data_IF_868310582894
#
_entry.id   IF_868310582894
#
_cell.length_a   1.000
_cell.length_b   1.000
_cell.length_c   1.000
_cell.angle_alpha   90.00
_cell.angle_beta   90.00
_cell.angle_gamma   90.00
#
_symmetry.space_group_name_H-M   'P 1'
#
loop_
_entity.id
_entity.type
_entity.pdbx_description
1 polymer ?
#
# COMPACT_ATOMS: atom_id res chain seq x y z
N UNK A 1 8.44 5.21 -8.62
CA UNK A 1 9.21 6.38 -8.83
C UNK A 1 10.05 6.66 -10.27
N UNK A 2 10.30 7.50 -10.78
CA UNK A 2 11.18 8.17 -11.76
C UNK A 2 12.36 8.06 -11.30
N UNK A 3 13.76 8.05 -12.07
CA UNK A 3 14.96 7.31 -11.75
C UNK A 3 15.88 7.16 -10.51
N UNK A 4 17.14 6.95 -11.14
CA UNK A 4 17.87 6.29 -10.11
C UNK A 4 18.66 7.38 -9.20
N UNK A 5 17.78 8.48 -9.44
CA UNK A 5 18.32 9.70 -8.60
C UNK A 5 17.18 10.15 -7.75
N UNK A 6 17.30 9.69 -6.34
CA UNK A 6 16.48 9.90 -5.02
C UNK A 6 16.03 12.03 -4.49
N UNK A 7 17.62 12.22 -4.95
CA UNK A 7 17.83 13.20 -4.49
C UNK A 7 17.12 14.44 -5.50
N UNK A 8 17.12 14.07 -6.31
CA UNK A 8 16.34 15.11 -7.92
C UNK A 8 15.06 14.84 -7.59
N UNK A 9 14.31 13.72 -7.03
CA UNK A 9 12.95 13.46 -6.62
C UNK A 9 12.60 14.49 -6.01
N UNK A 10 13.46 14.33 -4.62
CA UNK A 10 12.92 14.96 -3.23
C UNK A 10 13.10 16.54 -3.54
N UNK A 11 13.98 16.82 -4.13
CA UNK A 11 14.13 18.39 -4.63
C UNK A 11 13.00 18.61 -5.84
N UNK A 12 12.18 17.98 -6.09
CA UNK A 12 11.23 18.31 -7.13
C UNK A 12 9.65 18.51 -5.97
N UNK A 13 9.53 17.01 -5.25
CA UNK A 13 8.22 17.11 -5.14
C UNK A 13 8.34 18.29 -3.48
N UNK A 14 9.13 18.62 -3.45
CA UNK A 14 9.28 19.86 -1.81
C UNK A 14 9.22 21.34 -2.52
N UNK A 15 9.32 21.31 -4.00
CA UNK A 15 9.05 22.40 -4.35
C UNK A 15 7.93 22.91 -4.85
N UNK A 16 7.12 21.77 -4.68
CA UNK A 16 5.78 21.41 -5.20
C UNK A 16 4.93 21.11 -3.29
N UNK A 17 5.47 21.01 -2.32
CA UNK A 17 5.24 21.57 -0.91
C UNK A 17 4.77 20.07 -0.46
N UNK A 18 4.92 19.30 -1.42
CA UNK A 18 4.84 17.83 -1.23
C UNK A 18 5.80 17.27 0.17
N UNK A 19 5.80 16.71 1.45
CA UNK A 19 6.43 16.36 2.04
C UNK A 19 6.56 14.84 2.60
N UNK A 20 5.39 13.90 1.90
CA UNK A 20 4.94 12.90 2.52
C UNK A 20 5.31 11.68 1.40
N UNK A 21 5.92 10.96 1.48
CA UNK A 21 6.05 9.91 0.10
C UNK A 21 5.72 8.11 0.83
N UNK A 22 5.71 7.42 -0.09
CA UNK A 22 5.76 6.31 0.24
C UNK A 22 7.35 5.79 -0.71
N UNK A 23 7.87 4.92 0.29
CA UNK A 23 9.17 4.29 -0.28
C UNK A 23 8.78 2.85 -1.19
N UNK A 24 8.96 2.72 -2.91
CA UNK A 24 9.07 1.45 -3.45
C UNK A 24 9.49 0.30 -3.03
N UNK A 25 8.65 -0.49 -3.25
CA UNK A 25 9.50 -2.18 -2.66
C UNK A 25 10.64 -1.85 -3.55
N UNK A 26 10.88 -2.10 -4.70
CA UNK A 26 12.35 -2.06 -5.34
C UNK A 26 13.35 -1.45 -4.68
N UNK A 27 13.08 0.41 -4.67
CA UNK A 27 13.92 1.08 -3.83
C UNK A 27 14.53 0.50 -2.27
N UNK A 28 13.35 0.22 -1.76
CA UNK A 28 13.52 -0.80 0.19
C UNK A 28 14.07 -1.87 -0.35
N UNK A 29 14.10 -2.65 -1.18
CA UNK A 29 15.11 -3.97 -1.50
C UNK A 29 16.33 -4.16 -2.15
N UNK A 30 16.36 -2.62 -2.47
CA UNK A 30 17.15 -2.92 -3.93
C UNK A 30 18.92 -3.59 -3.29
N UNK A 31 18.85 -4.01 -2.06
CA UNK A 31 20.31 -4.80 -1.42
C UNK A 31 19.62 -5.62 -0.61
N UNK A 32 18.70 -6.11 -0.92
CA UNK A 32 18.09 -7.23 -0.25
C UNK A 32 19.20 -8.69 -0.01
N UNK A 33 19.34 -9.29 1.18
CA UNK A 33 19.92 -10.09 1.20
C UNK A 33 21.85 -9.76 1.02
N UNK A 34 22.29 -8.05 1.20
CA UNK A 34 23.71 -8.45 1.32
C UNK A 34 23.69 -7.34 2.72
N UNK A 35 24.97 -6.88 2.77
CA UNK A 35 25.67 -6.66 4.38
C UNK A 35 25.27 -4.67 3.98
N UNK A 36 25.17 -4.71 2.78
CA UNK A 36 24.76 -3.16 2.69
C UNK A 36 23.61 -2.45 2.63
N UNK A 37 22.87 -3.09 2.88
CA UNK A 37 20.90 -3.30 2.80
C UNK A 37 20.34 -1.97 4.09
N UNK A 38 21.48 -1.91 5.35
CA UNK A 38 20.36 -1.16 6.67
C UNK A 38 21.17 -0.26 6.29
N UNK A 39 22.34 -0.01 6.02
CA UNK A 39 23.50 1.14 5.49
C UNK A 39 22.49 1.75 4.45
N UNK A 40 22.08 1.22 3.50
CA UNK A 40 21.25 1.53 2.13
C UNK A 40 20.08 2.64 2.36
N UNK A 41 19.22 1.95 3.46
CA UNK A 41 18.03 2.41 4.19
C UNK A 41 18.30 3.60 4.98
N UNK A 42 19.45 3.60 5.96
CA UNK A 42 19.55 4.92 6.53
C UNK A 42 20.10 6.11 5.76
N UNK A 43 20.90 5.56 4.66
CA UNK A 43 21.09 6.95 3.81
C UNK A 43 19.89 7.27 2.74
N UNK A 44 18.89 6.66 2.62
CA UNK A 44 17.61 7.44 2.19
C UNK A 44 16.81 7.50 3.25
N UNK A 45 16.87 7.66 4.16
CA UNK A 45 16.11 8.20 5.60
C UNK A 45 16.92 9.37 5.77
N UNK A 46 18.26 9.19 5.51
CA UNK A 46 18.94 10.69 5.97
C UNK A 46 18.75 12.07 5.07
N UNK A 47 18.55 11.15 3.57
CA UNK A 47 18.58 11.82 2.27
C UNK A 47 17.07 12.94 2.73
N UNK A 48 16.15 11.53 2.65
CA UNK A 48 14.66 11.98 2.96
C UNK A 48 14.67 13.32 4.37
N UNK A 49 14.80 13.20 4.97
CA UNK A 49 14.96 13.95 6.23
C UNK A 49 15.53 15.26 6.06
N UNK A 50 16.86 15.29 5.31
CA UNK A 50 17.32 16.93 4.41
C UNK A 50 16.44 17.75 3.62
N UNK A 51 15.61 16.93 3.08
CA UNK A 51 14.34 17.82 2.86
C UNK A 51 13.71 17.91 3.64
N UNK A 52 13.98 17.93 4.48
CA UNK A 52 11.86 17.69 5.26
C UNK A 52 10.68 16.72 4.99
N UNK A 53 11.57 15.99 4.61
CA UNK A 53 10.31 14.79 3.40
C UNK A 53 10.59 13.48 4.63
N UNK A 54 9.10 13.38 5.17
CA UNK A 54 8.61 12.32 5.31
C UNK A 54 8.60 10.74 4.81
N UNK A 55 8.95 9.40 5.15
CA UNK A 55 8.73 8.14 4.79
C UNK A 55 7.48 7.86 5.13
N UNK A 56 6.19 7.87 5.16
CA UNK A 56 4.94 7.79 5.92
C UNK A 56 5.12 6.19 5.91
N UNK A 57 4.84 5.84 4.52
CA UNK A 57 4.79 4.10 4.70
C UNK A 57 5.82 3.64 3.44
N UNK A 58 6.20 2.29 3.52
CA UNK A 58 6.99 1.50 2.83
C UNK A 58 5.92 0.88 1.76
N UNK A 59 5.87 0.53 0.75
CA UNK A 59 5.46 -0.41 0.09
C UNK A 59 5.92 -1.48 -0.01
N UNK A 60 5.84 -2.83 0.69
CA UNK A 60 6.52 -4.64 1.01
C UNK A 60 6.50 -4.92 -0.72
N UNK A 61 7.19 -5.97 0.09
CA UNK A 61 7.26 -7.05 -1.56
C UNK A 61 5.78 -7.97 -1.82
N UNK A 62 6.00 -7.88 -3.01
CA UNK A 62 4.88 -8.76 -3.41
C UNK A 62 5.29 -9.27 -4.72
N UNK A 63 4.10 -10.32 -5.20
CA UNK A 63 4.22 -11.10 -6.37
C UNK A 63 4.72 -12.25 -6.40
N UNK A 64 5.44 -13.28 -6.39
CA UNK A 64 5.44 -14.90 -6.18
C UNK A 64 5.27 -14.70 -4.54
N UNK A 65 5.86 -13.84 -3.77
CA UNK A 65 5.73 -13.91 -2.12
C UNK A 65 4.06 -14.00 -1.77
N UNK A 66 3.53 -13.31 -2.26
CA UNK A 66 1.78 -13.50 -2.25
C UNK A 66 1.90 -15.42 -2.36
N UNK A 67 2.37 -15.74 -3.14
CA UNK A 67 1.52 -17.21 -3.36
C UNK A 67 2.60 -17.79 -2.58
N UNK A 68 3.73 -17.53 -2.13
CA UNK A 68 4.98 -18.09 -1.02
C UNK A 68 3.95 -18.48 0.51
N UNK A 69 3.74 -17.31 0.79
CA UNK A 69 2.84 -17.38 1.92
C UNK A 69 1.33 -18.02 2.06
N UNK A 70 0.87 -18.81 1.21
CA UNK A 70 -0.04 -19.49 1.33
C UNK A 70 0.21 -20.83 0.42
N UNK A 71 1.59 -21.22 0.43
CA UNK A 71 2.53 -22.36 -0.43
C UNK A 71 1.88 -23.45 0.97
N UNK A 72 1.28 -24.95 0.29
CA UNK A 72 1.46 -26.05 1.28
C UNK A 72 2.47 -26.53 1.96
N UNK A 73 3.49 -26.17 1.30
CA UNK A 73 4.84 -26.63 1.64
C UNK A 73 5.30 -25.61 2.95
N UNK A 74 4.98 -26.12 3.65
CA UNK A 74 5.61 -25.27 5.07
C UNK A 74 7.25 -24.55 5.30
N UNK A 75 8.01 -25.52 4.34
CA UNK A 75 9.31 -24.96 4.19
C UNK A 75 9.04 -23.62 3.26
N UNK A 76 8.67 -23.75 2.54
CA UNK A 76 8.37 -22.51 1.24
C UNK A 76 7.68 -21.10 2.49
N UNK A 77 6.58 -21.56 3.05
CA UNK A 77 5.76 -20.60 3.60
C UNK A 77 6.86 -20.05 4.83
N UNK A 78 7.87 -20.67 5.36
CA UNK A 78 8.55 -20.18 6.23
C UNK A 78 9.76 -19.45 6.07
N UNK A 79 10.12 -19.45 4.75
CA UNK A 79 10.91 -18.62 4.01
C UNK A 79 10.47 -17.14 3.55
N UNK A 80 8.83 -17.47 3.63
CA UNK A 80 8.34 -16.13 2.71
C UNK A 80 8.12 -15.51 3.90
N UNK A 81 7.74 -15.99 5.01
CA UNK A 81 7.63 -15.29 6.83
C UNK A 81 9.08 -14.91 6.62
N UNK A 82 10.28 -15.58 6.88
CA UNK A 82 10.88 -14.82 7.07
C UNK A 82 11.76 -13.89 6.24
N UNK A 83 11.17 -13.89 4.99
CA UNK A 83 11.83 -12.60 4.07
C UNK A 83 10.77 -11.30 4.45
N UNK A 84 9.35 -11.48 4.72
CA UNK A 84 8.33 -10.43 5.51
C UNK A 84 8.74 -10.07 7.21
N UNK A 85 9.68 -10.78 7.57
CA UNK A 85 10.10 -10.39 9.18
C UNK A 85 11.39 -9.46 8.83
N UNK A 86 12.48 -10.45 8.08
CA UNK A 86 13.60 -8.95 7.23
C UNK A 86 12.96 -7.66 6.88
N UNK A 87 11.61 -7.62 6.22
CA UNK A 87 11.54 -6.11 5.30
C UNK A 87 10.73 -5.87 7.15
N UNK A 88 9.58 -6.09 7.76
CA UNK A 88 9.42 -5.15 8.53
C UNK A 88 10.10 -4.48 9.74
N UNK A 89 11.19 -5.66 10.06
CA UNK A 89 12.42 -5.30 10.99
C UNK A 89 13.28 -4.31 10.86
N UNK A 90 13.48 -3.59 9.31
CA UNK A 90 13.91 -2.75 8.43
C UNK A 90 13.26 -1.21 8.41
N UNK A 91 12.08 -1.56 8.70
CA UNK A 91 10.83 -0.37 8.30
C UNK A 91 11.41 1.21 9.21
N UNK A 92 11.64 0.63 10.66
CA UNK A 92 12.42 1.96 11.14
C UNK A 92 13.84 2.42 10.95
N UNK A 93 14.57 1.77 9.91
CA UNK A 93 15.79 2.31 9.40
C UNK A 93 15.58 2.98 8.19
N UNK A 94 14.08 3.60 8.08
CA UNK A 94 13.47 4.20 6.79
C UNK A 94 13.19 5.64 7.45
N UNK A 95 13.04 5.63 8.94
CA UNK A 95 12.12 6.44 9.45
C UNK A 95 10.56 6.22 9.66
N UNK A 96 10.21 5.15 9.01
CA UNK A 96 8.59 4.64 9.05
C UNK A 96 8.11 3.86 9.82
N UNK A 97 6.73 3.62 10.62
CA UNK A 97 6.79 3.02 11.04
C UNK A 97 5.08 1.89 10.33
N UNK A 98 4.94 2.32 9.20
CA UNK A 98 4.01 1.28 8.44
C UNK A 98 4.78 0.81 7.18
N UNK A 99 4.40 -0.52 6.97
CA UNK A 99 4.68 -1.14 5.72
C UNK A 99 2.84 -2.02 5.02
N UNK A 100 2.72 -1.48 3.41
CA UNK A 100 1.07 -2.61 2.60
C UNK A 100 2.00 -3.60 2.68
N UNK A 101 1.36 -4.23 2.59
CA UNK A 101 1.03 -6.30 2.58
C UNK A 101 0.48 -6.09 1.40
N UNK A 102 0.38 -7.08 0.75
CA UNK A 102 -0.95 -8.20 0.06
C UNK A 102 -1.41 -9.25 1.08
N UNK A 103 -2.69 -9.49 0.42
CA UNK A 103 -2.91 -10.54 1.01
C UNK A 103 -2.46 -11.59 0.02
N UNK A 104 -2.49 -12.48 1.15
CA UNK A 104 -1.40 -13.95 0.43
C UNK A 104 -2.73 -14.47 -0.67
N UNK A 105 -2.01 -15.29 -1.85
CA UNK A 105 -2.80 -15.06 -2.80
C UNK A 105 -2.45 -16.82 -2.92
N UNK A 106 -3.65 -17.77 -3.18
CA UNK A 106 -3.46 -19.00 -3.94
C UNK A 106 -2.24 -18.92 -4.75
N UNK A 107 -1.69 -20.39 -4.80
CA UNK A 107 -0.50 -20.80 -5.84
C UNK A 107 -1.56 -20.92 -7.03
N UNK A 108 -0.80 -20.47 -8.30
CA UNK A 108 -0.71 -21.01 -9.80
C UNK A 108 -0.89 -22.48 -9.95
N UNK A 109 -0.37 -22.58 -9.39
CA UNK A 109 -0.29 -24.89 -9.81
C UNK A 109 -1.04 -25.72 -8.45
N UNK A 110 -1.88 -24.72 -7.65
CA UNK A 110 -2.68 -25.74 -6.92
C UNK A 110 -4.35 -25.47 -7.07
N UNK A 111 -4.30 -26.74 -7.43
CA UNK A 111 -5.71 -26.94 -8.07
C UNK A 111 -6.85 -27.79 -7.05
N UNK A 112 -7.48 -26.79 -6.22
CA UNK A 112 -8.33 -27.54 -4.68
C UNK A 112 -9.73 -27.74 -5.30
N UNK A 113 -10.03 -27.71 -6.16
CA UNK A 113 -11.50 -26.72 -7.01
C UNK A 113 -11.95 -25.41 -5.46
N UNK A 114 -13.27 -25.00 -6.31
CA UNK A 114 -13.25 -23.89 -6.21
C UNK A 114 -14.03 -23.60 -4.63
N UNK A 115 -14.24 -24.25 -3.79
CA UNK A 115 -15.02 -24.15 -2.62
C UNK A 115 -13.74 -24.73 -1.63
N UNK A 116 -12.74 -25.55 -1.53
CA UNK A 116 -11.63 -25.77 -1.24
C UNK A 116 -10.60 -24.87 -1.30
N UNK A 117 -10.51 -24.31 -2.07
CA UNK A 117 -9.89 -23.17 -2.74
C UNK A 117 -10.49 -21.63 -1.41
N UNK A 118 -11.47 -21.67 -1.49
CA UNK A 118 -12.10 -20.52 -0.85
C UNK A 118 -11.61 -20.39 0.94
N UNK A 119 -11.86 -21.68 0.82
CA UNK A 119 -11.75 -21.83 2.60
C UNK A 119 -10.15 -21.70 2.91
N UNK A 120 -9.58 -22.64 1.88
CA UNK A 120 -7.95 -22.80 1.91
C UNK A 120 -7.33 -21.22 2.46
N UNK A 121 -7.86 -20.44 1.40
CA UNK A 121 -7.23 -19.19 1.61
C UNK A 121 -7.58 -18.01 2.43
N UNK A 122 -8.75 -18.09 3.06
CA UNK A 122 -9.35 -17.91 4.07
C UNK A 122 -8.83 -17.95 5.16
N UNK A 123 -8.67 -19.42 5.77
CA UNK A 123 -7.88 -19.99 6.87
C UNK A 123 -5.96 -19.49 6.33
N UNK A 124 -5.79 -19.98 5.28
CA UNK A 124 -4.15 -18.86 5.29
C UNK A 124 -3.33 -17.55 5.56
N UNK A 125 -4.56 -16.86 4.95
CA UNK A 125 -4.31 -15.70 5.21
C UNK A 125 -4.55 -15.42 6.93
N UNK A 126 -5.77 -15.58 7.33
CA UNK A 126 -6.05 -15.90 8.85
C UNK A 126 -4.56 -15.93 9.83
N UNK A 127 -4.20 -17.07 9.26
CA UNK A 127 -2.56 -17.82 9.99
C UNK A 127 -1.57 -16.97 9.65
N UNK A 128 -1.25 -15.99 8.54
CA UNK A 128 0.21 -15.79 8.00
C UNK A 128 -0.19 -14.42 8.56
N UNK A 129 -1.43 -13.22 8.67
CA UNK A 129 -1.18 -12.09 9.31
C UNK A 129 -1.80 -12.78 11.22
N UNK A 130 -1.83 -13.41 11.51
CA UNK A 130 -1.99 -13.56 13.12
C UNK A 130 0.19 -13.57 13.39
N UNK A 131 0.50 -14.23 12.51
CA UNK A 131 2.11 -14.41 12.59
C UNK A 131 2.66 -13.25 12.37
N UNK A 132 2.62 -12.44 11.26
CA UNK A 132 3.13 -10.59 10.96
C UNK A 132 2.57 -10.11 11.86
N UNK A 133 1.36 -9.98 12.25
CA UNK A 133 0.79 -8.73 13.45
C UNK A 133 1.96 -9.13 14.64
N UNK A 134 2.44 -10.29 14.95
CA UNK A 134 3.87 -10.84 16.15
C UNK A 134 4.73 -9.97 15.31
N UNK A 135 5.44 -9.67 14.52
CA UNK A 135 6.33 -9.04 13.62
C UNK A 135 5.82 -7.49 13.97
N UNK A 136 5.17 -7.26 13.87
CA UNK A 136 4.33 -6.00 13.76
C UNK A 136 4.81 -5.37 15.18
N UNK A 137 4.18 -6.01 15.62
CA UNK A 137 4.67 -6.15 17.61
C UNK A 137 5.93 -5.52 18.10
N UNK A 138 6.47 -6.44 17.42
CA UNK A 138 8.32 -6.70 18.07
C UNK A 138 8.61 -5.62 17.54
N UNK A 139 8.96 -5.16 16.45
CA UNK A 139 9.81 -3.84 15.85
C UNK A 139 8.55 -2.63 15.93
N UNK A 140 7.91 -2.35 16.38
CA UNK A 140 6.34 -1.48 16.54
C UNK A 140 6.46 -0.76 15.31
N UNK A 141 6.12 -1.98 14.74
CA UNK A 141 5.32 -1.49 12.86
C UNK A 141 3.89 -1.55 12.83
N UNK A 142 3.32 -0.62 12.42
CA UNK A 142 2.12 -1.15 11.55
C UNK A 142 1.81 -1.83 10.28
N UNK A 143 0.92 -2.85 9.88
CA UNK A 143 0.88 -3.62 9.13
C UNK A 143 -0.24 -3.20 8.19
N UNK A 144 -0.50 -2.46 7.12
CA UNK A 144 -1.47 -1.75 6.27
C UNK A 144 -2.08 -2.58 5.15
N UNK A 145 -3.14 -3.79 5.40
CA UNK A 145 -3.38 -4.57 4.33
C UNK A 145 -3.98 -4.37 3.07
N UNK A 146 -3.36 -4.09 1.85
CA UNK A 146 -4.43 -3.76 0.49
C UNK A 146 -5.49 -4.55 0.24
N UNK A 147 -6.40 -3.14 -0.10
CA UNK A 147 -7.64 -4.09 -0.78
C UNK A 147 -7.37 -4.99 -1.96
N UNK A 148 -7.60 -5.68 -2.56
CA UNK A 148 -7.11 -6.20 -3.79
C UNK A 148 -8.00 -5.97 -4.99
N UNK A 149 -7.64 -5.93 -6.23
CA UNK A 149 -8.51 -6.21 -7.56
C UNK A 149 -9.14 -7.67 -7.54
N UNK A 150 -10.71 -7.89 -8.46
CA UNK A 150 -11.39 -8.93 -8.10
C UNK A 150 -10.38 -10.37 -8.12
N UNK A 151 -10.91 -11.12 -7.79
CA UNK A 151 -10.43 -12.78 -7.86
C UNK A 151 -9.57 -13.09 -6.79
N UNK A 152 -9.23 -12.23 -6.46
CA UNK A 152 -8.16 -12.00 -5.19
C UNK A 152 -9.13 -12.21 -3.61
N UNK A 153 -8.34 -12.85 -2.13
CA UNK A 153 -8.58 -12.46 -0.97
C UNK A 153 -8.82 -10.79 -0.50
N UNK A 154 -9.38 -10.30 -0.35
CA UNK A 154 -8.92 -8.95 0.19
C UNK A 154 -9.69 -8.29 -1.07
N UNK A 155 -10.19 -8.27 -1.97
CA UNK A 155 -11.04 -8.03 -3.06
C UNK A 155 -12.11 -7.72 -2.72
N UNK A 156 -12.49 -8.14 -1.46
CA UNK A 156 -14.05 -7.51 -0.59
C UNK A 156 -13.71 -7.19 0.77
N UNK A 157 -14.52 -5.98 1.05
CA UNK A 157 -14.38 -5.08 2.72
C UNK A 157 -14.80 -6.48 3.49
N UNK A 158 -15.48 -7.36 3.59
CA UNK A 158 -15.80 -8.36 4.78
C UNK A 158 -14.34 -9.06 5.06
N UNK A 159 -13.14 -9.41 4.00
CA UNK A 159 -12.23 -10.00 4.00
C UNK A 159 -11.15 -9.19 4.64
N UNK A 160 -10.90 -8.00 4.69
CA UNK A 160 -10.43 -6.90 5.14
C UNK A 160 -10.53 -6.48 6.43
N UNK A 161 -11.94 -6.59 6.80
CA UNK A 161 -12.36 -6.51 8.06
C UNK A 161 -11.82 -7.84 9.55
N UNK A 162 -12.00 -9.18 8.30
CA UNK A 162 -11.71 -10.06 8.79
C UNK A 162 -10.26 -10.52 9.85
N UNK A 163 -8.93 -9.56 8.80
CA UNK A 163 -7.79 -9.57 9.08
C UNK A 163 -7.34 -8.80 10.10
N UNK A 164 -8.11 -7.36 9.81
CA UNK A 164 -7.40 -6.50 10.67
C UNK A 164 -7.89 -6.39 12.14
N UNK A 165 -9.06 -7.28 12.81
CA UNK A 165 -9.76 -7.80 13.80
C UNK A 165 -9.11 -8.83 14.18
N UNK A 166 -7.86 -9.49 13.38
CA UNK A 166 -6.96 -10.32 14.43
C UNK A 166 -5.90 -9.58 15.28
N UNK A 167 -5.88 -8.55 15.12
CA UNK A 167 -5.09 -7.77 16.01
C UNK A 167 -4.91 -6.37 15.62
N UNK A 168 -6.11 -5.47 15.84
CA UNK A 168 -6.27 -3.96 15.51
C UNK A 168 -5.32 -2.78 15.76
N UNK A 169 -4.56 -2.88 16.79
CA UNK A 169 -3.71 -2.56 17.11
C UNK A 169 -2.60 -2.35 16.30
N UNK A 170 -2.13 -3.05 15.81
CA UNK A 170 -1.39 -3.41 14.45
C UNK A 170 -1.31 -3.66 12.95
N UNK A 171 -2.80 -4.51 12.92
CA UNK A 171 -2.92 -4.86 11.47
C UNK A 171 -4.05 -2.98 10.99
N UNK A 172 -3.89 -2.54 9.95
CA UNK A 172 -4.81 -1.49 9.40
C UNK A 172 -5.00 -2.05 7.91
N UNK A 173 -5.65 -1.22 7.39
CA UNK A 173 -6.05 -0.96 5.92
C UNK A 173 -5.38 -0.04 5.04
N UNK A 174 -4.91 -0.89 4.23
CA UNK A 174 -4.33 0.29 3.10
C UNK A 174 -5.52 0.50 2.08
N UNK A 175 -5.94 1.39 2.17
CA UNK A 175 -7.27 1.95 1.18
C UNK A 175 -7.05 2.10 -0.27
N UNK A 176 -6.94 1.63 -1.04
CA UNK A 176 -6.89 1.51 -2.83
C UNK A 176 -8.07 1.47 -3.37
N UNK A 177 -8.51 3.01 -3.65
CA UNK A 177 -9.63 3.68 -4.22
C UNK A 177 -9.49 2.88 -5.79
N UNK A 178 -8.72 2.16 -6.32
CA UNK A 178 -9.16 2.13 -8.08
C UNK A 178 -9.12 0.67 -8.03
N UNK A 179 -8.77 -0.32 -6.97
CA UNK A 179 -8.99 -1.73 -6.59
C UNK A 179 -10.43 -1.69 -6.48
N UNK A 180 -11.04 -1.02 -5.73
CA UNK A 180 -12.68 -0.90 -5.14
C UNK A 180 -13.40 -0.54 -6.27
N UNK A 181 -13.41 0.77 -7.63
CA UNK A 181 -13.68 0.58 -8.63
C UNK A 181 -13.74 -0.67 -9.37
N UNK A 182 -12.68 -1.02 -9.72
CA UNK A 182 -13.03 -2.11 -10.77
C UNK A 182 -13.37 -3.42 -9.91
N UNK A 183 -13.37 -3.44 -8.46
CA UNK A 183 -14.36 -4.32 -7.76
C UNK A 183 -15.79 -4.16 -7.78
N UNK A 184 -16.23 -2.80 -8.38
CA UNK A 184 -17.53 -1.98 -8.55
C UNK A 184 -18.15 -2.24 -7.08
N UNK A 185 -17.44 -1.55 -6.12
CA UNK A 185 -17.64 -1.09 -4.78
C UNK A 185 -17.52 -0.17 -4.82
N UNK A 186 -18.81 1.11 -4.55
CA UNK A 186 -18.89 2.23 -3.79
C UNK A 186 -17.49 2.70 -2.84
N UNK A 187 -16.59 3.35 -3.79
CA UNK A 187 -15.46 4.14 -2.88
C UNK A 187 -15.95 4.68 -1.38
N UNK A 188 -16.90 5.60 -1.71
CA UNK A 188 -17.33 6.48 -0.62
C UNK A 188 -18.07 5.28 0.57
N UNK A 189 -18.95 4.20 0.30
CA UNK A 189 -19.52 3.15 0.73
C UNK A 189 -18.11 2.53 1.94
N UNK A 190 -17.09 1.98 0.79
CA UNK A 190 -16.21 1.62 1.69
C UNK A 190 -15.31 2.41 2.79
N UNK A 191 -14.82 3.71 2.47
CA UNK A 191 -14.45 4.65 3.28
C UNK A 191 -15.12 4.73 4.64
N UNK A 192 -16.82 4.98 4.70
CA UNK A 192 -17.58 4.89 5.67
C UNK A 192 -17.73 3.73 6.23
N UNK A 193 -17.41 2.53 5.81
CA UNK A 193 -17.35 1.33 6.39
C UNK A 193 -16.02 0.68 6.96
N UNK A 194 -15.04 1.29 6.79
CA UNK A 194 -13.59 0.77 6.96
C UNK A 194 -12.76 1.88 7.47
N UNK A 195 -13.12 3.16 7.72
CA UNK A 195 -12.17 4.17 7.78
C UNK A 195 -11.99 4.08 9.00
N UNK A 196 -12.19 3.56 10.45
CA UNK A 196 -11.74 3.26 11.50
C UNK A 196 -10.40 2.45 11.52
N UNK A 197 -9.77 1.92 10.51
CA UNK A 197 -9.35 0.72 10.27
C UNK A 197 -8.44 1.20 9.18
N UNK A 198 -8.34 2.61 8.92
CA UNK A 198 -7.43 2.92 7.77
C UNK A 198 -5.98 3.43 7.74
N UNK A 199 -5.19 2.86 7.78
CA UNK A 199 -3.48 3.38 7.93
C UNK A 199 -2.77 3.72 6.96
N UNK A 200 -3.15 3.52 5.66
CA UNK A 200 -2.27 3.99 4.60
C UNK A 200 -3.66 4.38 3.67
N UNK A 201 -3.09 4.85 2.50
CA UNK A 201 -3.86 4.79 1.22
C UNK A 201 -3.24 4.97 0.19
N UNK A 202 -3.92 4.10 -1.22
CA UNK A 202 -3.58 4.12 -2.09
C UNK A 202 -4.25 5.24 -3.16
N UNK A 203 -3.88 6.26 -3.69
CA UNK A 203 -5.24 7.37 -4.57
C UNK A 203 -5.02 7.51 -5.68
N UNK A 204 -5.87 6.50 -6.82
CA UNK A 204 -5.77 6.78 -7.94
C UNK A 204 -7.03 6.36 -8.44
N UNK A 205 -7.24 6.47 -9.92
CA UNK A 205 -8.73 6.52 -10.75
C UNK A 205 -8.04 5.49 -11.86
N UNK A 206 -9.18 4.99 -11.90
CA UNK A 206 -9.92 3.97 -13.42
C UNK A 206 -10.93 4.31 -14.34
N UNK A 207 -11.35 3.42 -15.01
CA UNK A 207 -12.65 3.29 -15.85
C UNK A 207 -13.57 2.46 -15.33
N UNK A 208 -12.86 1.65 -14.02
CA UNK A 208 -13.84 0.56 -13.61
C UNK A 208 -13.79 -0.89 -14.09
N UNK A 209 -12.96 -0.59 -15.23
CA UNK A 209 -12.25 -2.36 -15.96
C UNK A 209 -11.15 -2.42 -15.87
N UNK A 210 -10.26 -1.72 -15.42
CA UNK A 210 -8.56 -1.75 -15.75
C UNK A 210 -7.78 -1.44 -14.69
N UNK A 211 -7.07 -1.59 -14.13
CA UNK A 211 -5.98 -1.05 -13.34
C UNK A 211 -5.09 0.00 -13.61
N UNK A 212 -5.66 1.25 -14.08
CA UNK A 212 -5.02 2.37 -14.81
C UNK A 212 -4.08 3.13 -14.20
N UNK A 213 -4.41 3.21 -13.27
CA UNK A 213 -3.64 4.27 -12.26
C UNK A 213 -3.50 5.73 -12.67
N UNK A 214 -4.90 6.00 -13.12
CA UNK A 214 -4.77 7.41 -13.27
C UNK A 214 -5.04 8.35 -12.04
N UNK A 215 -4.48 9.80 -12.61
CA UNK A 215 -5.02 10.71 -11.42
C UNK A 215 -6.33 10.96 -11.30
N UNK A 216 -6.93 11.06 -9.87
CA UNK A 216 -8.54 11.41 -9.54
C UNK A 216 -8.91 12.38 -10.75
N UNK A 217 -10.11 12.20 -11.35
CA UNK A 217 -11.32 13.05 -12.17
C UNK A 217 -10.83 12.58 -13.19
N UNK A 218 -9.65 11.75 -13.84
CA UNK A 218 -9.78 11.09 -14.87
C UNK A 218 -10.60 10.21 -15.69
N UNK A 219 -10.75 9.00 -14.16
CA UNK A 219 -11.53 8.07 -14.52
C UNK A 219 -13.31 7.83 -14.40
N UNK A 220 -13.75 6.83 -13.41
CA UNK A 220 -15.19 6.47 -13.33
C UNK A 220 -15.37 6.67 -12.14
N UNK A 221 -14.51 7.23 -10.85
CA UNK A 221 -14.73 7.34 -9.25
C UNK A 221 -15.10 9.02 -9.20
N UNK A 222 -16.79 9.02 -8.58
CA UNK A 222 -17.38 9.66 -8.19
C UNK A 222 -16.23 10.43 -6.52
N UNK A 223 -14.99 11.41 -7.15
CA UNK A 223 -13.93 11.91 -6.16
C UNK A 223 -14.93 12.87 -5.05
N UNK A 224 -15.96 12.87 -5.62
CA UNK A 224 -16.77 14.58 -4.88
C UNK A 224 -17.09 13.68 -3.73
N UNK A 225 -18.19 12.61 -3.74
CA UNK A 225 -18.28 11.57 -2.41
C UNK A 225 -17.02 10.93 -2.04
N UNK A 226 -15.85 10.27 -2.28
CA UNK A 226 -15.25 10.04 -1.80
C UNK A 226 -14.30 11.23 -0.77
N UNK A 227 -14.15 12.11 -1.61
CA UNK A 227 -13.46 13.68 -0.22
C UNK A 227 -14.35 13.48 0.38
N UNK A 228 -15.71 14.22 0.51
CA UNK A 228 -16.38 13.26 1.66
C UNK A 228 -16.48 12.60 2.63
N UNK A 229 -16.07 11.61 1.91
CA UNK A 229 -16.51 10.71 2.97
C UNK A 229 -15.30 10.78 3.54
N UNK A 230 -13.85 10.97 3.49
CA UNK A 230 -12.79 11.36 3.57
C UNK A 230 -13.14 12.20 5.00
N UNK A 231 -13.56 13.13 4.46
CA UNK A 231 -13.30 14.50 5.48
C UNK A 231 -14.03 14.34 6.63
N UNK A 232 -15.51 13.38 6.38
CA UNK A 232 -16.89 12.83 7.33
C UNK A 232 -16.32 11.90 8.00
N UNK A 233 -15.20 10.96 8.04
CA UNK A 233 -14.63 10.15 9.08
C UNK A 233 -13.09 10.25 9.13
N UNK A 234 -12.70 12.06 8.62
CA UNK A 234 -11.77 12.70 9.83
C UNK A 234 -10.40 12.14 9.44
N UNK A 235 -10.05 11.43 8.41
CA UNK A 235 -9.29 10.74 7.60
C UNK A 235 -7.73 11.05 8.17
N UNK A 236 -7.05 10.80 9.47
CA UNK A 236 -5.86 11.16 9.63
C UNK A 236 -4.43 10.42 8.65
N UNK A 237 -4.82 9.43 7.93
CA UNK A 237 -3.46 9.59 7.21
C UNK A 237 -3.44 10.48 5.54
N UNK A 238 -2.14 10.97 4.84
CA UNK A 238 -1.87 11.50 4.06
C UNK A 238 -2.33 10.61 3.01
N UNK A 239 -3.10 11.62 1.94
CA UNK A 239 -3.02 10.53 0.73
C UNK A 239 -1.90 10.31 -0.27
N UNK A 240 -1.60 9.03 -0.64
CA UNK A 240 -0.42 8.57 -1.40
C UNK A 240 -0.88 8.36 -3.00
N UNK A 241 -0.69 8.93 -3.81
CA UNK A 241 -0.52 8.85 -5.13
C UNK A 241 -0.38 7.70 -5.81
N UNK A 242 -0.83 6.72 -6.43
CA UNK A 242 -0.02 5.59 -6.87
C UNK A 242 -0.63 6.17 -8.36
N UNK A 243 0.69 6.41 -8.98
CA UNK A 243 0.02 6.67 -10.49
C UNK A 243 1.06 5.92 -11.44
N UNK A 244 0.42 5.75 -12.82
CA UNK A 244 1.09 4.87 -13.85
C UNK A 244 2.36 5.45 -13.95
N UNK A 245 3.77 5.09 -14.52
CA UNK A 245 4.44 5.26 -14.45
C UNK A 245 4.62 6.55 -15.44
N UNK A 246 5.97 7.12 -15.34
CA UNK A 246 6.55 8.19 -16.24
C UNK A 246 7.74 7.73 -16.88
N UNK A 247 7.31 8.36 -18.13
CA UNK A 247 8.75 7.61 -18.70
C UNK A 247 9.53 8.86 -19.39
N UNK A 248 8.92 10.03 -18.89
CA UNK A 248 10.22 11.27 -19.23
C UNK A 248 10.15 12.35 -18.43
N UNK A 249 11.11 12.92 -18.14
CA UNK A 249 11.15 14.06 -16.97
C UNK A 249 9.65 15.33 -17.04
N UNK A 250 9.64 16.16 -18.66
CA UNK A 250 8.53 16.71 -18.60
C UNK A 250 7.35 15.87 -18.16
N UNK A 251 7.09 14.61 -17.96
CA UNK A 251 6.28 13.97 -17.67
C UNK A 251 5.78 13.99 -16.07
N UNK A 252 6.98 14.20 -15.51
CA UNK A 252 7.00 14.14 -14.29
C UNK A 252 6.39 15.52 -13.52
N UNK A 253 7.55 16.48 -14.09
CA UNK A 253 6.59 18.06 -13.46
C UNK A 253 5.73 17.89 -13.74
N UNK A 254 5.00 17.59 -14.73
CA UNK A 254 3.89 17.67 -15.63
C UNK A 254 2.52 17.21 -14.36
N UNK A 255 3.06 16.05 -13.94
CA UNK A 255 2.32 15.41 -12.99
C UNK A 255 2.37 15.94 -12.11
N UNK A 256 3.31 16.55 -11.20
CA UNK A 256 3.57 17.11 -10.07
C UNK A 256 2.41 18.54 -9.85
N UNK A 257 2.66 19.35 -10.95
CA UNK A 257 1.82 19.91 -11.42
C UNK A 257 -0.15 19.59 -11.24
N UNK A 258 -0.39 18.43 -11.55
CA UNK A 258 -1.62 18.01 -12.13
C UNK A 258 -2.00 17.51 -10.12
N UNK A 259 -0.93 17.25 -8.98
CA UNK A 259 -1.17 16.67 -8.14
C UNK A 259 -1.66 17.87 -7.95
N UNK A 260 -0.93 19.03 -7.71
CA UNK A 260 -0.47 20.31 -6.86
C UNK A 260 -2.32 21.09 -6.98
N UNK A 261 -3.00 21.08 -8.34
CA UNK A 261 -4.24 21.51 -8.92
C UNK A 261 -5.49 20.32 -8.03
N UNK A 262 -5.06 19.23 -8.19
CA UNK A 262 -5.97 18.10 -7.61
C UNK A 262 -6.15 18.31 -6.17
N UNK A 263 -4.75 18.34 -5.28
CA UNK A 263 -4.86 18.79 -4.17
C UNK A 263 -6.18 20.07 -3.38
N UNK A 264 -5.68 21.28 -4.59
CA UNK A 264 -6.51 22.65 -4.25
C UNK A 264 -8.03 22.06 -4.54
N UNK A 265 -8.34 21.18 -5.64
CA UNK A 265 -9.64 21.07 -5.69
C UNK A 265 -10.16 20.40 -4.18
N UNK A 266 -9.71 18.82 -4.09
CA UNK A 266 -9.57 18.20 -2.59
C UNK A 266 -9.93 19.11 -1.22
N UNK A 267 -9.29 20.50 -1.37
CA UNK A 267 -9.31 20.84 -0.20
C UNK A 267 -10.54 21.82 -0.14
N UNK A 268 -11.24 22.47 -1.20
CA UNK A 268 -12.72 22.89 -1.24
C UNK A 268 -14.03 21.84 -1.10
N UNK A 269 -13.86 20.93 -1.31
CA UNK A 269 -15.20 20.66 -1.28
C UNK A 269 -15.51 20.06 0.11
N UNK A 270 -16.57 20.76 0.53
CA UNK A 270 -17.56 20.85 1.63
C UNK A 270 -17.94 19.21 2.08
N UNK A 271 -17.55 18.67 3.27
CA UNK A 271 -18.38 17.23 3.71
C UNK A 271 -19.66 17.37 2.96
#
# INVERSE_FOLDING_TARGET
MYGDDLEYFLRKITQQGIRDIELDFRRFGMYEGSDEWNSSLKEIEELASSYSVNIQQVHGIFGEIDEELASPDLSVQRHALERILQWISRIPLVGSSNIILHPARLPRDLNLGWEKSAKYIVEKNRAVFTQISRYGEEYGVSISIENMTPTRFGSQIPDLISLVEINPDVLGICLDTGHLNICRISVDDAIYSIGHFITATHIHDNNGLEDQHHPPFVGSIDWIKVVRAFKTIDLKVPFVMELSRTVTDEHFENILSLLGRIWEIFRRISP
#
